data_IF_909410735112
#
_entry.id   IF_909410735112
#
_cell.length_a   1.000
_cell.length_b   1.000
_cell.length_c   1.000
_cell.angle_alpha   90.00
_cell.angle_beta   90.00
_cell.angle_gamma   90.00
#
_symmetry.space_group_name_H-M   'P 1'
#
loop_
_entity.id
_entity.type
_entity.pdbx_description
1 polymer ?
#
# COMPACT_ATOMS: atom_id res chain seq x y z
N UNK A 1 -8.34 -15.69 -7.07
CA UNK A 1 -7.85 -14.55 -6.69
C UNK A 1 -7.19 -13.48 -7.87
N UNK A 2 -8.34 -13.19 -8.97
CA UNK A 2 -8.05 -12.06 -9.38
C UNK A 2 -6.67 -10.84 -9.30
N UNK A 3 -5.41 -10.96 -9.70
CA UNK A 3 -4.65 -9.61 -9.42
C UNK A 3 -5.40 -8.63 -10.11
N UNK A 4 -5.57 -7.48 -9.06
CA UNK A 4 -6.35 -5.99 -10.30
C UNK A 4 -5.31 -5.39 -10.93
N UNK A 5 -3.89 -5.07 -10.30
CA UNK A 5 -3.18 -4.52 -11.09
C UNK A 5 -1.70 -4.97 -10.91
N UNK A 6 -1.00 -5.22 -12.17
CA UNK A 6 -0.17 -5.61 -11.72
C UNK A 6 1.34 -4.30 -10.95
N UNK A 7 1.30 -3.11 -11.22
CA UNK A 7 2.27 -2.17 -10.88
C UNK A 7 1.59 -1.20 -9.78
N UNK A 8 0.22 -0.69 -9.84
CA UNK A 8 -0.18 0.52 -9.59
C UNK A 8 -0.93 -0.19 -8.22
N UNK A 9 -1.71 -1.44 -7.68
CA UNK A 9 -2.10 -1.73 -6.58
C UNK A 9 -2.76 -0.65 -5.78
N UNK A 10 -2.65 -0.78 -4.35
CA UNK A 10 -3.28 0.24 -3.41
C UNK A 10 -3.23 1.87 -3.91
N UNK A 11 -2.46 2.51 -5.11
CA UNK A 11 -2.20 3.52 -5.04
C UNK A 11 -3.33 3.81 -6.85
N UNK A 12 -3.60 2.34 -7.05
CA UNK A 12 -4.72 2.52 -8.31
C UNK A 12 -5.89 3.55 -7.91
N UNK A 13 -6.18 4.01 -7.10
CA UNK A 13 -7.68 4.94 -6.40
C UNK A 13 -7.14 6.58 -7.27
N UNK A 14 -5.83 6.18 -7.58
CA UNK A 14 -5.58 7.76 -7.77
C UNK A 14 -5.32 7.69 -9.46
N UNK A 15 -5.29 6.78 -9.80
CA UNK A 15 -5.59 6.76 -11.74
C UNK A 15 -4.48 7.42 -12.25
N UNK A 16 -4.53 8.33 -13.37
CA UNK A 16 -3.62 9.10 -13.94
C UNK A 16 -2.95 10.49 -13.10
N UNK A 17 -3.61 10.61 -12.41
CA UNK A 17 -3.48 12.01 -11.56
C UNK A 17 -1.80 11.84 -10.79
N UNK A 18 -1.32 12.85 -10.72
CA UNK A 18 -0.21 13.25 -9.65
C UNK A 18 1.30 13.04 -10.52
N UNK A 19 0.92 12.15 -11.48
CA UNK A 19 2.20 11.66 -12.02
C UNK A 19 2.79 10.36 -11.76
N UNK A 20 3.78 9.86 -12.52
CA UNK A 20 4.17 8.06 -11.66
C UNK A 20 5.10 8.41 -10.50
N UNK A 21 5.84 9.67 -10.81
CA UNK A 21 6.99 9.95 -9.30
C UNK A 21 5.74 9.77 -7.94
N UNK A 22 5.70 10.38 -8.06
CA UNK A 22 4.53 10.58 -6.41
C UNK A 22 3.82 9.76 -6.44
N UNK A 23 3.19 8.97 -7.30
CA UNK A 23 2.85 7.43 -7.06
C UNK A 23 3.31 6.69 -6.16
N UNK A 24 4.73 5.97 -7.12
CA UNK A 24 5.37 5.13 -6.14
C UNK A 24 5.99 5.63 -5.28
N UNK A 25 6.18 6.63 -4.91
CA UNK A 25 6.49 7.36 -3.37
C UNK A 25 5.63 6.93 -2.62
N UNK A 26 4.26 7.42 -2.90
CA UNK A 26 3.19 7.39 -1.69
C UNK A 26 2.63 5.73 -1.83
N UNK A 27 2.98 4.86 -2.82
CA UNK A 27 2.84 3.80 -2.79
C UNK A 27 3.80 2.32 -1.76
N UNK A 28 4.77 3.04 -1.47
CA UNK A 28 5.79 2.80 -0.16
C UNK A 28 5.42 2.98 0.96
N UNK A 29 5.03 3.99 1.33
CA UNK A 29 4.10 4.41 2.51
C UNK A 29 2.95 4.29 2.54
N UNK A 30 2.09 3.97 1.59
CA UNK A 30 0.72 3.26 1.82
C UNK A 30 0.87 1.25 2.55
N UNK A 31 1.73 1.06 1.58
CA UNK A 31 2.33 -0.76 2.15
C UNK A 31 2.37 -0.37 3.38
N UNK A 32 3.19 0.40 4.02
CA UNK A 32 3.98 0.52 5.53
C UNK A 32 2.88 0.84 6.30
N UNK A 33 1.74 2.04 6.10
CA UNK A 33 0.52 2.16 6.88
C UNK A 33 -0.07 1.22 7.01
N UNK A 34 -0.75 -0.26 5.62
CA UNK A 34 -1.64 -0.40 5.67
C UNK A 34 -1.07 -2.53 6.67
N UNK A 35 0.56 -2.10 6.54
CA UNK A 35 1.36 -3.34 7.07
C UNK A 35 0.35 -3.69 8.82
N UNK A 36 0.02 -4.94 8.86
CA UNK A 36 -0.57 -5.32 9.94
C UNK A 36 0.75 -5.66 10.58
N UNK A 37 0.72 -5.04 11.85
CA UNK A 37 2.03 -5.00 12.74
C UNK A 37 1.49 -6.19 14.15
N UNK A 38 3.04 -6.69 14.14
CA UNK A 38 2.60 -7.79 15.74
C UNK A 38 2.79 -6.58 16.88
N UNK A 39 2.15 -6.60 17.90
CA UNK A 39 2.12 -5.84 19.12
C UNK A 39 3.06 -6.88 19.84
N UNK A 40 4.42 -6.17 20.18
CA UNK A 40 5.39 -6.91 20.94
C UNK A 40 5.18 -7.23 23.02
N UNK A 41 3.80 -6.72 23.34
CA UNK A 41 3.39 -6.73 24.55
C UNK A 41 2.52 -8.26 24.42
N UNK A 42 1.22 -8.26 23.40
CA UNK A 42 0.58 -9.46 23.28
C UNK A 42 0.37 -10.41 22.37
N UNK A 43 1.75 -9.95 21.47
CA UNK A 43 1.81 -11.54 20.54
C UNK A 43 0.56 -11.30 18.66
N UNK A 44 -0.70 -10.55 19.33
CA UNK A 44 -1.70 -9.84 18.51
C UNK A 44 -0.98 -8.82 17.53
N UNK A 45 -1.26 -9.81 16.24
CA UNK A 45 -1.46 -8.67 14.94
C UNK A 45 -2.92 -8.12 14.45
N UNK A 46 -2.44 -6.54 14.45
CA UNK A 46 -3.53 -5.88 14.33
C UNK A 46 -3.37 -5.51 12.80
#
# INVERSE_FOLDING_TARGET
>A
MAKHTKKVRIVDKYGTSYGASLRKIVKKFKISQHAKHTCSFCGKTK
#
